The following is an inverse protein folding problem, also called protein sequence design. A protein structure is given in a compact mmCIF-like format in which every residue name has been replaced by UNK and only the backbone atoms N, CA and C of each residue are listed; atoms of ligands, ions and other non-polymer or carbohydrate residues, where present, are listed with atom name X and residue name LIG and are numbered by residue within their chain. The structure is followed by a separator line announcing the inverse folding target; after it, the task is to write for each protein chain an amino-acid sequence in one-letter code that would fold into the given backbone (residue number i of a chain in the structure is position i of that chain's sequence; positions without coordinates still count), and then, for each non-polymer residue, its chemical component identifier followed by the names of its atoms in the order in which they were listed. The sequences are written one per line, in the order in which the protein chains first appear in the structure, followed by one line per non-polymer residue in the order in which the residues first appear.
data_IF_140047619284
#
_entry.id   IF_140047619284
#
_cell.length_a   1.000
_cell.length_b   1.000
_cell.length_c   1.000
_cell.angle_alpha   90.00
_cell.angle_beta   90.00
_cell.angle_gamma   90.00
#
_symmetry.space_group_name_H-M   'P 1'
#
loop_
_entity.id
_entity.type
_entity.pdbx_description
1 polymer ?
#
# COMPACT_ATOMS: atom_id res chain seq x y z
N UNK A 1 -4.65 57.86 39.83
CA UNK A 1 -4.20 56.26 39.81
C UNK A 1 -5.33 55.48 38.90
N UNK A 2 -5.17 55.02 38.25
CA UNK A 2 -6.27 53.75 37.39
C UNK A 2 -6.27 54.59 36.44
N UNK A 3 -5.96 54.15 35.13
CA UNK A 3 -6.32 54.16 33.52
C UNK A 3 -6.22 52.43 33.60
N UNK A 4 -8.04 52.81 33.16
CA UNK A 4 -8.12 51.04 32.42
C UNK A 4 -7.95 51.10 30.98
N UNK A 5 -7.06 50.14 30.91
CA UNK A 5 -7.15 49.87 29.91
C UNK A 5 -7.69 48.66 29.56
N UNK A 6 -8.70 48.41 28.91
CA UNK A 6 -9.63 46.91 28.22
C UNK A 6 -8.57 46.69 26.95
N UNK A 7 -8.19 45.73 27.25
CA UNK A 7 -7.53 44.54 26.11
C UNK A 7 -8.08 43.88 25.53
N UNK A 8 -8.87 44.46 24.31
CA UNK A 8 -9.28 43.68 23.45
C UNK A 8 -8.88 42.19 22.76
N UNK A 9 -8.69 41.25 23.53
CA UNK A 9 -8.20 39.86 22.80
C UNK A 9 -8.95 39.09 21.49
N UNK A 10 -8.42 39.69 20.13
CA UNK A 10 -8.66 39.18 19.51
C UNK A 10 -8.31 37.55 19.21
N UNK A 11 -9.31 36.30 19.40
CA UNK A 11 -8.83 35.27 19.73
C UNK A 11 -8.95 35.08 17.77
N UNK A 12 -7.59 35.13 17.27
CA UNK A 12 -8.01 33.97 15.83
C UNK A 12 -7.42 32.91 16.27
N UNK A 13 -9.04 32.16 15.51
CA UNK A 13 -9.07 30.98 15.44
C UNK A 13 -8.01 30.85 13.86
N UNK A 14 -7.21 30.04 13.95
CA UNK A 14 -6.73 29.44 12.86
C UNK A 14 -7.50 28.04 12.63
N UNK A 15 -8.77 28.68 11.76
CA UNK A 15 -9.03 27.49 10.81
C UNK A 15 -7.90 26.93 9.40
N UNK A 16 -8.05 26.11 10.11
CA UNK A 16 -6.84 25.23 8.92
C UNK A 16 -8.10 25.17 7.93
N UNK A 17 -8.04 26.00 6.94
CA UNK A 17 -8.36 25.85 6.01
C UNK A 17 -7.30 25.03 4.60
N UNK A 18 -7.89 23.87 4.57
CA UNK A 18 -7.12 22.74 3.71
C UNK A 18 -7.08 24.01 2.35
N UNK A 19 -5.48 23.68 1.57
CA UNK A 19 -5.05 24.95 1.30
C UNK A 19 -5.92 24.31 -0.62
N UNK A 20 -6.44 25.13 -1.11
CA UNK A 20 -7.21 25.26 -2.11
C UNK A 20 -6.62 24.46 -3.29
N UNK A 21 -5.54 24.07 -3.35
CA UNK A 21 -4.39 23.62 -4.60
C UNK A 21 -4.62 21.73 -3.59
N UNK A 22 -4.35 21.77 -2.71
CA UNK A 22 -4.57 20.67 -2.17
C UNK A 22 -5.84 19.76 -2.23
N UNK A 23 -6.99 20.94 -2.37
CA UNK A 23 -8.07 20.03 -2.82
C UNK A 23 -8.55 19.61 -4.07
N UNK A 24 -7.57 20.48 -5.23
CA UNK A 24 -8.21 19.97 -6.34
C UNK A 24 -7.25 18.88 -6.95
N UNK A 25 -5.92 18.65 -6.17
CA UNK A 25 -4.82 17.45 -6.36
C UNK A 25 -5.77 16.42 -5.81
N UNK A 26 -6.64 16.81 -4.68
CA UNK A 26 -7.25 15.39 -4.11
C UNK A 26 -8.27 15.12 -5.13
N UNK A 27 -9.33 15.97 -5.80
CA UNK A 27 -10.04 15.81 -6.82
C UNK A 27 -9.86 15.16 -8.33
N UNK A 28 -8.35 15.59 -8.54
CA UNK A 28 -8.06 15.37 -9.52
C UNK A 28 -7.83 13.28 -9.00
N UNK A 29 -6.33 13.38 -8.76
CA UNK A 29 -6.61 11.48 -8.33
C UNK A 29 -8.21 10.95 -7.51
N UNK A 30 -8.66 11.44 -7.17
CA UNK A 30 -9.96 10.37 -7.33
C UNK A 30 -10.60 10.66 -8.39
N UNK A 31 -10.78 11.42 -9.69
CA UNK A 31 -11.14 11.60 -11.03
C UNK A 31 -10.40 10.12 -11.52
N UNK A 32 -9.11 10.19 -11.44
CA UNK A 32 -8.25 9.17 -11.58
C UNK A 32 -8.50 7.72 -11.36
N UNK A 33 -9.15 7.53 -10.25
CA UNK A 33 -8.57 6.58 -8.91
C UNK A 33 -7.93 5.93 -7.87
N UNK A 34 -7.29 7.17 -8.07
CA UNK A 34 -5.89 6.41 -7.27
C UNK A 34 -6.08 6.35 -5.71
N UNK A 35 -6.96 7.28 -5.06
CA UNK A 35 -6.89 7.69 -3.96
C UNK A 35 -7.68 6.05 -3.41
N UNK A 36 -8.49 5.33 -4.06
CA UNK A 36 -9.08 4.01 -3.92
C UNK A 36 -8.14 3.09 -4.22
N UNK A 37 -7.57 2.84 -5.33
CA UNK A 37 -6.29 2.20 -5.74
C UNK A 37 -5.39 2.22 -4.22
N UNK A 38 -4.93 3.27 -3.50
CA UNK A 38 -4.11 3.42 -2.41
C UNK A 38 -5.28 2.60 -0.90
N UNK A 39 -6.14 3.03 -0.91
CA UNK A 39 -7.01 2.46 -0.02
C UNK A 39 -7.21 1.20 -0.05
N UNK A 40 -7.10 0.52 -1.21
CA UNK A 40 -7.28 -0.57 -1.12
C UNK A 40 -5.91 -1.94 -1.10
N UNK A 41 -4.98 -0.85 -1.56
CA UNK A 41 -3.66 -1.21 -1.37
C UNK A 41 -3.05 -1.29 -0.08
N UNK A 42 -3.50 -0.55 1.09
CA UNK A 42 -3.68 -0.43 2.42
C UNK A 42 -3.81 -1.75 2.62
N UNK A 43 -5.73 -1.83 2.63
CA UNK A 43 -6.28 -2.83 2.97
C UNK A 43 -5.36 -4.30 2.75
N UNK A 44 -5.33 -4.42 1.34
CA UNK A 44 -4.56 -5.37 1.01
C UNK A 44 -3.35 -6.16 1.55
N UNK A 45 -2.24 -4.56 2.39
CA UNK A 45 -1.12 -5.21 2.87
C UNK A 45 -1.41 -5.72 4.43
N UNK A 46 -3.00 -5.15 4.99
CA UNK A 46 -3.24 -6.05 6.05
C UNK A 46 -3.44 -7.77 5.92
N UNK A 47 -3.82 -7.94 4.99
CA UNK A 47 -4.48 -9.30 4.48
C UNK A 47 -3.11 -9.70 4.16
N UNK A 48 -2.22 -9.53 3.52
CA UNK A 48 -0.55 -9.68 3.42
C UNK A 48 -0.40 -10.46 4.91
N UNK A 49 0.08 -8.96 5.78
CA UNK A 49 0.77 -9.69 6.73
C UNK A 49 -0.05 -10.85 7.85
N UNK A 50 -1.17 -10.47 7.70
CA UNK A 50 -2.09 -11.88 8.25
C UNK A 50 -1.00 -13.16 7.72
N UNK A 51 -1.21 -13.48 6.19
CA UNK A 51 -0.70 -14.75 5.61
C UNK A 51 0.82 -14.75 6.06
N UNK A 52 1.58 -13.66 6.34
CA UNK A 52 3.05 -13.89 6.81
C UNK A 52 3.11 -14.41 8.18
N UNK A 53 2.17 -13.99 8.79
CA UNK A 53 2.07 -14.31 10.21
C UNK A 53 2.03 -16.18 10.27
N UNK A 54 0.25 -16.42 9.59
CA UNK A 54 0.43 -17.73 9.76
C UNK A 54 1.03 -18.45 8.89
N UNK A 55 1.73 -18.43 7.60
CA UNK A 55 3.00 -19.17 6.95
C UNK A 55 4.16 -19.34 8.02
N UNK A 56 4.44 -18.67 9.06
CA UNK A 56 5.94 -18.54 9.73
C UNK A 56 5.40 -19.39 10.85
N UNK A 57 3.67 -18.67 11.66
CA UNK A 57 3.00 -19.56 12.30
C UNK A 57 3.18 -21.06 12.27
N UNK A 58 2.79 -21.54 11.52
CA UNK A 58 2.67 -23.04 10.67
C UNK A 58 4.19 -24.14 10.61
N UNK A 59 4.83 -22.97 10.38
CA UNK A 59 6.12 -23.35 9.93
C UNK A 59 6.69 -23.74 11.69
N UNK A 60 6.90 -23.00 12.64
CA UNK A 60 7.47 -23.11 14.01
C UNK A 60 6.85 -24.33 14.92
N UNK A 61 5.08 -24.07 14.55
CA UNK A 61 4.03 -24.94 15.03
C UNK A 61 4.50 -26.77 14.77
N UNK A 62 4.56 -26.63 13.20
CA UNK A 62 5.14 -28.35 12.81
C UNK A 62 6.36 -28.32 13.44
N UNK A 63 7.43 -27.72 13.36
CA UNK A 63 9.08 -28.16 13.74
C UNK A 63 8.52 -28.27 15.57
N UNK A 64 7.58 -27.64 16.44
CA UNK A 64 7.79 -27.47 17.95
C UNK A 64 6.96 -28.57 18.51
N UNK A 65 5.73 -28.39 17.94
CA UNK A 65 4.63 -29.42 18.00
C UNK A 65 4.20 -28.55 19.70
N UNK A 66 3.75 -27.57 19.70
CA UNK A 66 3.19 -27.15 21.18
C UNK A 66 2.68 -27.95 21.80
N UNK A 67 2.27 -27.32 23.35
CA UNK A 67 0.99 -27.77 23.87
C UNK A 67 0.34 -26.50 23.92
N UNK A 68 -0.82 -27.02 24.06
CA UNK A 68 -2.17 -25.87 23.88
C UNK A 68 -1.49 -24.36 25.31
N UNK A 69 -0.44 -23.98 26.03
CA UNK A 69 -0.86 -23.13 26.41
C UNK A 69 0.62 -22.31 25.65
N UNK A 70 1.41 -22.86 25.07
CA UNK A 70 2.28 -22.73 24.03
C UNK A 70 1.54 -21.98 23.02
N UNK A 71 0.80 -22.67 22.28
CA UNK A 71 0.36 -22.25 21.10
C UNK A 71 -0.96 -21.04 21.39
N UNK A 72 -1.57 -20.90 22.42
CA UNK A 72 -2.15 -19.48 23.01
C UNK A 72 -1.28 -18.26 23.11
N UNK A 73 0.05 -18.56 22.70
CA UNK A 73 1.20 -17.41 23.05
C UNK A 73 1.82 -17.30 21.98
N UNK A 74 1.61 -18.48 20.59
CA UNK A 74 1.99 -18.16 19.85
C UNK A 74 1.16 -17.24 18.57
N UNK A 75 -0.09 -17.41 19.28
CA UNK A 75 -1.64 -16.96 18.61
C UNK A 75 -1.18 -15.46 19.04
N UNK A 76 -1.05 -14.89 20.04
CA UNK A 76 -0.82 -13.84 20.95
C UNK A 76 0.05 -13.00 20.37
N UNK A 77 1.35 -13.49 19.77
CA UNK A 77 2.56 -13.15 19.58
C UNK A 77 1.93 -12.75 17.52
N UNK A 78 1.32 -13.56 17.01
CA UNK A 78 0.84 -13.23 15.81
C UNK A 78 -0.13 -11.95 15.62
N UNK A 79 -1.47 -12.21 17.01
CA UNK A 79 -1.54 -11.18 16.98
C UNK A 79 -1.15 -9.51 17.08
N UNK A 80 -0.20 -9.55 18.09
CA UNK A 80 0.21 -8.57 18.52
C UNK A 80 1.24 -7.81 16.93
N UNK A 81 2.21 -8.92 15.97
CA UNK A 81 2.70 -8.69 14.77
C UNK A 81 1.63 -8.13 13.89
N UNK A 82 0.63 -8.56 13.95
CA UNK A 82 -0.17 -7.69 12.74
C UNK A 82 -0.65 -6.74 13.22
N UNK A 83 -0.85 -6.52 14.24
CA UNK A 83 -1.19 -5.34 14.92
C UNK A 83 -0.27 -3.97 14.76
N UNK A 84 0.71 -4.50 14.65
CA UNK A 84 2.16 -4.12 14.88
C UNK A 84 2.50 -2.95 13.57
N UNK A 85 2.13 -4.37 12.56
CA UNK A 85 2.64 -4.04 11.38
C UNK A 85 1.45 -3.54 10.33
N UNK A 86 0.20 -3.24 11.03
CA UNK A 86 0.00 -1.56 10.38
C UNK A 86 -0.10 -0.48 9.77
N UNK A 87 0.10 -0.12 8.40
CA UNK A 87 0.13 1.42 8.11
C UNK A 87 -0.07 2.60 9.24
N UNK A 88 0.03 3.35 10.00
CA UNK A 88 -0.53 4.08 10.41
C UNK A 88 -1.07 5.53 9.62
N UNK A 89 -0.71 5.54 8.45
CA UNK A 89 -1.03 6.36 7.61
C UNK A 89 -2.24 5.94 6.64
N UNK A 90 -3.03 7.03 6.16
CA UNK A 90 -4.42 6.78 5.34
C UNK A 90 -4.02 6.83 3.74
N UNK A 91 -5.29 6.68 2.53
CA UNK A 91 -5.31 7.24 1.33
C UNK A 91 -5.18 8.75 1.69
N UNK A 92 -5.52 9.33 2.39
CA UNK A 92 -5.91 10.88 2.52
C UNK A 92 -4.53 11.20 2.96
N UNK A 93 -3.24 10.82 3.73
CA UNK A 93 -2.32 11.09 4.13
C UNK A 93 -1.07 10.89 2.64
N UNK A 94 -1.37 10.04 2.12
CA UNK A 94 -1.15 10.01 1.14
C UNK A 94 -1.23 11.20 -0.16
N UNK A 95 -1.96 11.70 -0.54
CA UNK A 95 -2.92 12.76 -1.02
C UNK A 95 -1.93 14.03 -0.70
N UNK A 96 -1.74 14.62 0.66
CA UNK A 96 -1.22 15.51 1.49
C UNK A 96 0.31 15.18 0.58
N UNK A 97 0.58 13.89 0.60
CA UNK A 97 2.16 14.03 0.44
C UNK A 97 2.43 14.18 -0.72
N UNK A 98 1.39 13.44 -1.86
CA UNK A 98 1.56 13.62 -3.42
C UNK A 98 1.34 14.94 -3.72
N UNK A 99 0.50 15.72 -2.91
CA UNK A 99 0.17 17.42 -3.55
C UNK A 99 1.31 18.34 -3.00
N UNK A 100 2.15 17.99 -2.07
CA UNK A 100 3.45 18.95 -2.05
C UNK A 100 4.48 18.76 -2.89
N UNK A 101 4.83 17.38 -3.54
CA UNK A 101 5.66 17.39 -5.16
C UNK A 101 5.10 17.51 -5.93
N UNK A 102 3.38 16.96 -6.22
CA UNK A 102 3.22 17.10 -7.72
C UNK A 102 2.45 18.51 -7.95
N UNK A 103 1.88 19.17 -7.14
CA UNK A 103 1.11 20.77 -6.61
C UNK A 103 2.06 21.69 -7.17
N UNK A 104 3.27 21.56 -7.46
CA UNK A 104 4.01 22.86 -7.44
C UNK A 104 4.64 22.93 -8.91
N UNK A 105 4.23 21.70 -9.95
CA UNK A 105 4.16 21.49 -11.05
C UNK A 105 3.17 22.23 -11.64
N UNK A 106 1.81 22.37 -11.51
CA UNK A 106 0.79 22.69 -11.89
C UNK A 106 0.18 24.05 -11.71
N UNK A 107 0.10 25.06 -12.41
CA UNK A 107 -1.75 26.24 -12.27
C UNK A 107 -2.55 25.96 -11.34
N UNK A 108 -3.28 26.12 -10.41
CA UNK A 108 -4.91 25.89 -10.59
C UNK A 108 -5.99 26.42 -11.92
N UNK A 109 -5.60 26.57 -12.73
CA UNK A 109 -6.24 26.30 -14.35
C UNK A 109 -6.00 25.24 -15.05
N UNK A 110 -4.81 24.59 -15.19
CA UNK A 110 -4.23 23.20 -15.24
C UNK A 110 -4.90 22.31 -14.43
N UNK A 111 -5.03 21.73 -13.18
CA UNK A 111 -5.42 21.19 -12.32
C UNK A 111 -7.02 20.68 -12.79
N UNK A 112 -7.72 22.69 -12.81
CA UNK A 112 -9.08 22.37 -13.33
C UNK A 112 -9.25 21.55 -15.14
N UNK A 113 -8.35 21.98 -15.63
CA UNK A 113 -8.57 21.44 -16.44
C UNK A 113 -8.37 19.61 -16.84
N UNK A 114 -7.75 19.36 -16.09
CA UNK A 114 -7.00 17.75 -15.99
C UNK A 114 -8.14 17.02 -15.12
N UNK A 115 -8.82 17.76 -13.98
CA UNK A 115 -10.21 17.29 -13.60
C UNK A 115 -11.44 17.01 -14.48
N UNK A 116 -11.76 18.15 -15.15
CA UNK A 116 -12.76 18.37 -16.02
C UNK A 116 -12.38 16.87 -16.96
N UNK A 117 -11.02 16.73 -17.73
CA UNK A 117 -10.42 16.00 -18.48
C UNK A 117 -10.99 14.51 -17.98
N UNK A 118 -10.24 14.01 -16.76
CA UNK A 118 -10.42 13.20 -15.94
C UNK A 118 -11.78 12.43 -15.36
N UNK A 119 -12.53 13.77 -15.00
CA UNK A 119 -14.22 13.47 -14.73
C UNK A 119 -14.94 13.13 -16.08
N UNK A 120 -14.30 13.35 -17.49
CA UNK A 120 -15.54 13.03 -18.05
C UNK A 120 -16.02 11.44 -18.79
N UNK A 121 -16.99 11.30 -18.98
CA UNK A 121 -17.35 9.84 -18.97
C UNK A 121 -16.65 8.94 -20.33
N UNK A 122 -15.73 9.67 -20.92
CA UNK A 122 -14.70 8.75 -22.03
C UNK A 122 -13.43 8.83 -21.02
N UNK A 123 -13.13 9.45 -20.20
CA UNK A 123 -11.91 9.14 -19.23
C UNK A 123 -11.99 8.18 -18.54
N UNK A 124 -13.23 8.45 -17.89
CA UNK A 124 -13.95 7.26 -17.00
C UNK A 124 -13.95 5.83 -17.63
N UNK A 125 -14.27 5.72 -18.79
CA UNK A 125 -14.45 4.61 -19.32
C UNK A 125 -13.27 4.20 -19.69
N UNK A 126 -11.82 4.83 -19.92
CA UNK A 126 -10.98 4.35 -20.73
C UNK A 126 -10.15 4.03 -19.31
N UNK A 127 -10.47 4.75 -17.97
CA UNK A 127 -9.53 4.23 -16.78
C UNK A 127 -10.32 3.07 -16.90
N UNK A 128 -11.37 2.93 -16.46
CA UNK A 128 -12.06 0.89 -16.32
C UNK A 128 -11.35 -0.10 -17.69
N UNK A 129 -11.90 0.55 -19.13
CA UNK A 129 -11.13 -0.58 -19.69
C UNK A 129 -9.78 -0.60 -19.69
N UNK A 130 -9.34 -0.04 -19.23
CA UNK A 130 -7.51 -0.17 -19.34
C UNK A 130 -7.04 -0.78 -17.79
N UNK A 131 -7.78 -0.63 -16.72
CA UNK A 131 -7.76 -2.09 -15.70
C UNK A 131 -7.72 -3.04 -16.08
N UNK A 132 -9.27 -3.44 -16.25
CA UNK A 132 -9.59 -4.49 -17.18
C UNK A 132 -8.53 -5.43 -18.13
N UNK A 133 -7.89 -4.47 -18.96
CA UNK A 133 -6.80 -5.24 -19.83
C UNK A 133 -5.30 -5.31 -19.12
N UNK A 134 -5.41 -4.76 -18.39
CA UNK A 134 -3.85 -4.76 -17.47
C UNK A 134 -3.66 -6.10 -17.03
N UNK A 135 -4.85 -6.49 -16.31
CA UNK A 135 -4.98 -7.50 -15.47
C UNK A 135 -4.81 -8.49 -16.37
N UNK A 136 -5.57 -8.80 -17.55
CA UNK A 136 -5.59 -9.73 -18.85
C UNK A 136 -4.54 -9.78 -19.19
N UNK A 137 -3.36 -8.48 -19.53
CA UNK A 137 -2.24 -8.58 -19.95
C UNK A 137 -1.47 -9.10 -19.14
N UNK A 138 -1.32 -8.74 -17.71
CA UNK A 138 -0.19 -9.09 -16.51
C UNK A 138 -0.29 -10.79 -16.58
N UNK A 139 -1.85 -11.36 -16.53
CA UNK A 139 -2.07 -12.42 -16.67
C UNK A 139 -1.50 -13.69 -17.75
N UNK A 140 -1.59 -13.27 -18.85
CA UNK A 140 -1.15 -13.99 -19.83
C UNK A 140 0.46 -13.63 -20.12
N UNK A 141 1.53 -12.62 -19.74
CA UNK A 141 2.54 -12.90 -19.30
C UNK A 141 3.27 -13.76 -18.04
N UNK A 142 2.17 -13.71 -17.51
CA UNK A 142 2.48 -14.40 -16.04
C UNK A 142 2.38 -16.36 -16.53
N UNK A 143 1.03 -16.22 -17.48
CA UNK A 143 1.45 -17.58 -18.25
C UNK A 143 2.35 -18.29 -19.09
N UNK A 144 2.56 -17.26 -19.68
CA UNK A 144 3.99 -17.36 -20.87
C UNK A 144 5.32 -17.64 -20.10
N UNK A 145 5.32 -17.43 -18.56
CA UNK A 145 6.70 -17.11 -18.13
C UNK A 145 6.73 -18.40 -16.97
N UNK A 146 5.50 -19.05 -16.70
CA UNK A 146 5.48 -20.14 -15.58
C UNK A 146 6.51 -21.84 -16.58
N UNK A 147 6.21 -21.82 -17.44
CA UNK A 147 6.88 -23.19 -17.93
C UNK A 147 8.28 -22.58 -17.72
N UNK A 148 9.22 -21.33 -18.29
CA UNK A 148 10.39 -20.79 -18.27
C UNK A 148 10.91 -20.92 -16.78
N UNK A 149 10.40 -20.25 -15.40
CA UNK A 149 10.45 -20.29 -13.98
C UNK A 149 10.49 -21.42 -13.48
N UNK A 150 9.57 -22.45 -13.93
CA UNK A 150 9.55 -24.39 -13.92
C UNK A 150 10.54 -24.74 -14.28
N UNK A 151 11.29 -24.33 -15.46
CA UNK A 151 12.52 -25.12 -16.09
C UNK A 151 13.60 -24.45 -15.19
N UNK A 152 13.92 -23.47 -15.13
CA UNK A 152 14.99 -22.43 -14.24
C UNK A 152 15.01 -23.08 -12.60
N UNK A 153 13.65 -23.34 -11.86
CA UNK A 153 13.70 -24.14 -10.75
C UNK A 153 14.20 -25.13 -10.53
N UNK A 154 13.64 -26.57 -11.24
CA UNK A 154 14.23 -27.39 -11.65
C UNK A 154 15.94 -27.62 -12.06
N UNK A 155 16.22 -26.66 -12.60
CA UNK A 155 17.75 -26.63 -12.71
C UNK A 155 18.60 -26.21 -11.68
N UNK A 156 18.05 -25.22 -10.98
CA UNK A 156 18.78 -24.27 -10.02
C UNK A 156 18.73 -25.91 -8.54
N UNK A 157 17.13 -26.60 -8.86
CA UNK A 157 17.34 -27.63 -7.63
C UNK A 157 18.26 -28.55 -8.00
N UNK A 158 18.57 -29.06 -8.93
CA UNK A 158 19.47 -30.16 -9.44
C UNK A 158 21.13 -29.67 -8.95
N UNK A 159 21.23 -28.31 -9.85
CA UNK A 159 22.99 -27.59 -8.96
C UNK A 159 23.21 -28.13 -7.45
N UNK A 160 21.93 -27.41 -6.73
CA UNK A 160 22.44 -27.39 -5.02
C UNK A 160 21.91 -28.81 -4.61
N UNK A 161 21.53 -29.75 -5.11
CA UNK A 161 22.12 -31.22 -5.10
C UNK A 161 23.45 -31.80 -5.63
N UNK A 162 23.57 -31.55 -6.70
CA UNK A 162 25.06 -31.50 -6.88
C UNK A 162 26.63 -31.16 -6.14
N UNK A 163 26.41 -29.60 -5.88
CA UNK A 163 26.96 -28.59 -4.76
C UNK A 163 26.95 -29.59 -3.73
N UNK A 164 26.20 -29.70 -3.25
CA UNK A 164 25.72 -30.48 -1.57
C UNK A 164 26.73 -31.87 -1.67
N UNK A 165 26.53 -32.55 -2.91
CA UNK A 165 26.82 -34.11 -3.06
C UNK A 165 28.50 -33.98 -3.12
N UNK A 166 28.85 -32.80 -3.70
CA UNK A 166 30.03 -32.32 -3.95
C UNK A 166 30.92 -32.13 -2.01
N UNK A 167 30.59 -31.12 -1.84
CA UNK A 167 30.64 -30.32 -0.87
C UNK A 167 31.20 -31.23 0.46
N UNK A 168 30.31 -32.31 0.60
CA UNK A 168 30.29 -33.30 2.04
C UNK A 168 29.78 -32.94 3.18
N UNK A 169 29.13 -31.56 3.15
CA UNK A 169 28.62 -30.73 4.41
C UNK A 169 27.68 -31.19 5.21
N UNK A 170 27.69 -33.14 5.18
CA UNK A 170 26.80 -33.72 6.28
C UNK A 170 27.70 -34.48 7.15
N UNK A 171 29.06 -34.56 7.27
CA UNK A 171 30.13 -34.54 8.21
C UNK A 171 30.07 -34.12 9.32
#
# INVERSE_FOLDING_TARGET
MRYLVAALSIAVASQAFADPKTQKIEELLRAQGLVDTWAEQIQRGKEYNKQVAQQVMGQMTAKLAPNEEFKKRFDAASDKFIDSAVTPWTADDMVDVWAKFYGPGFTDAELDQLIAFYSSPLAQKEIQVSRAALEKFTLHFQQLNQPILEKATNQYMQDLQLITAECNCAK
#
